data_IF_789679589253
#
_entry.id   IF_789679589253
#
_cell.length_a   1.000
_cell.length_b   1.000
_cell.length_c   1.000
_cell.angle_alpha   90.00
_cell.angle_beta   90.00
_cell.angle_gamma   90.00
#
_symmetry.space_group_name_H-M   'P 1'
#
loop_
_entity.id
_entity.type
_entity.pdbx_description
1 polymer ?
#
# COMPACT_ATOMS: atom_id res chain seq x y z
N UNK A 1 10.79 20.78 34.21
CA UNK A 1 10.61 22.16 33.97
C UNK A 1 12.28 22.46 33.06
N UNK A 2 12.47 22.32 32.08
CA UNK A 2 13.76 22.57 31.22
C UNK A 2 13.67 24.00 30.96
N UNK A 3 14.13 24.93 31.83
CA UNK A 3 13.97 26.31 31.55
C UNK A 3 14.15 26.71 29.95
N UNK A 4 13.76 27.65 29.18
CA UNK A 4 13.77 27.87 28.02
C UNK A 4 14.83 28.68 27.69
N UNK A 5 16.25 28.11 26.72
CA UNK A 5 17.50 28.63 26.93
C UNK A 5 16.94 29.23 25.32
N UNK A 6 16.69 31.10 25.15
CA UNK A 6 17.09 31.63 24.09
C UNK A 6 18.45 32.22 23.27
N UNK A 7 18.86 31.65 22.32
CA UNK A 7 20.17 32.00 21.90
C UNK A 7 19.78 32.45 20.33
N UNK A 8 20.92 33.43 20.36
CA UNK A 8 20.84 33.92 19.02
C UNK A 8 20.68 33.16 17.54
N UNK A 9 20.30 33.10 16.58
CA UNK A 9 20.08 32.71 15.49
C UNK A 9 22.39 32.27 15.24
N UNK A 10 23.02 33.06 15.18
CA UNK A 10 24.25 32.56 15.19
C UNK A 10 24.64 31.68 16.11
N UNK A 11 24.16 31.86 17.27
CA UNK A 11 24.76 31.14 18.12
C UNK A 11 24.55 29.47 18.18
N UNK A 12 22.77 29.38 18.01
CA UNK A 12 22.14 28.26 17.66
C UNK A 12 22.86 27.68 16.47
N UNK A 13 23.77 28.54 15.60
CA UNK A 13 24.14 27.63 14.21
C UNK A 13 25.72 26.94 14.36
N UNK A 14 26.34 27.63 15.42
CA UNK A 14 27.16 26.98 16.21
C UNK A 14 27.25 26.22 17.59
N UNK A 15 26.19 26.22 18.35
CA UNK A 15 25.29 24.78 18.92
C UNK A 15 25.16 23.60 17.88
N UNK A 16 24.58 23.45 16.97
CA UNK A 16 24.10 22.67 16.03
C UNK A 16 25.27 22.16 14.71
N UNK A 17 26.58 23.07 15.22
CA UNK A 17 27.52 22.72 14.51
C UNK A 17 27.19 23.01 12.65
N UNK A 18 26.11 23.74 12.01
CA UNK A 18 25.74 24.04 11.18
C UNK A 18 25.77 25.40 10.30
N UNK A 19 25.76 25.60 9.29
CA UNK A 19 25.85 26.58 8.61
C UNK A 19 24.58 27.65 9.48
N UNK A 20 25.07 28.99 9.04
CA UNK A 20 23.96 30.06 9.45
C UNK A 20 22.69 29.68 8.34
N UNK A 21 22.85 29.27 6.89
CA UNK A 21 22.28 29.72 5.96
C UNK A 21 21.18 27.81 6.55
N UNK A 22 21.33 27.51 7.43
CA UNK A 22 20.57 26.56 7.52
C UNK A 22 19.50 26.76 8.43
N UNK A 23 19.78 28.14 9.19
CA UNK A 23 18.25 28.20 10.38
C UNK A 23 17.62 28.85 9.52
N UNK A 24 18.17 29.81 8.06
CA UNK A 24 17.19 30.94 7.44
C UNK A 24 16.18 29.75 6.98
N UNK A 25 16.73 28.32 6.37
CA UNK A 25 16.00 27.45 6.23
C UNK A 25 15.15 26.90 6.73
N UNK A 26 15.39 26.73 8.19
CA UNK A 26 14.42 26.36 9.24
C UNK A 26 13.29 27.15 9.31
N UNK A 27 13.60 28.21 9.33
CA UNK A 27 12.75 28.69 9.61
C UNK A 27 12.02 29.39 8.51
N UNK A 28 12.24 29.23 7.57
CA UNK A 28 11.52 29.23 6.09
C UNK A 28 10.48 28.19 5.91
N UNK A 29 10.96 27.00 6.32
CA UNK A 29 10.39 25.76 6.63
C UNK A 29 9.26 25.64 7.85
N UNK A 30 9.37 26.59 8.45
CA UNK A 30 8.48 25.87 9.95
C UNK A 30 8.80 25.28 11.49
N UNK A 31 10.36 25.16 10.71
CA UNK A 31 10.88 23.97 11.43
C UNK A 31 11.82 25.19 12.73
N UNK A 32 11.90 25.72 13.46
CA UNK A 32 12.71 27.00 13.82
C UNK A 32 11.26 27.87 14.50
N UNK A 33 11.35 27.43 16.65
CA UNK A 33 10.29 28.21 17.00
C UNK A 33 10.98 28.96 17.82
N UNK A 34 10.85 30.89 17.38
CA UNK A 34 11.62 31.75 18.01
C UNK A 34 10.93 32.07 19.38
N UNK A 35 11.57 33.01 20.28
CA UNK A 35 11.23 33.28 21.51
C UNK A 35 10.72 34.89 21.90
N UNK A 36 9.49 34.87 22.63
CA UNK A 36 9.03 35.92 22.31
C UNK A 36 9.22 37.52 21.91
N UNK A 37 10.49 37.50 22.06
CA UNK A 37 11.20 38.50 21.45
C UNK A 37 11.62 38.99 19.87
N UNK A 38 11.24 38.07 19.44
CA UNK A 38 11.31 37.90 17.91
C UNK A 38 12.32 37.76 17.15
N UNK A 39 13.75 37.81 18.36
CA UNK A 39 15.09 37.98 17.76
C UNK A 39 16.16 37.04 18.42
N UNK A 40 15.23 36.13 18.89
CA UNK A 40 16.31 34.77 19.60
C UNK A 40 15.45 33.31 18.97
N UNK A 41 16.24 32.15 19.28
CA UNK A 41 15.70 31.07 18.96
C UNK A 41 15.09 30.35 20.18
N UNK A 42 14.37 29.66 20.35
CA UNK A 42 13.62 28.85 21.50
C UNK A 42 14.64 27.35 21.17
N UNK A 43 15.83 27.04 22.10
CA UNK A 43 16.70 25.92 21.52
C UNK A 43 16.04 24.46 21.97
N UNK A 44 14.91 24.69 23.19
CA UNK A 44 14.55 23.18 23.33
C UNK A 44 13.43 22.92 22.36
N UNK A 45 12.26 23.78 22.07
CA UNK A 45 11.56 23.89 21.31
C UNK A 45 11.50 23.63 19.95
N UNK A 46 12.57 23.81 19.65
CA UNK A 46 13.37 23.99 18.02
C UNK A 46 14.00 22.49 17.67
N UNK A 47 14.95 21.82 18.95
CA UNK A 47 15.48 20.53 19.35
C UNK A 47 14.34 19.43 19.25
N UNK A 48 13.28 19.99 19.57
CA UNK A 48 12.06 18.51 19.74
C UNK A 48 11.72 18.74 18.46
N UNK A 49 11.47 20.00 17.98
CA UNK A 49 10.32 20.07 16.77
C UNK A 49 11.13 19.23 15.17
N UNK A 50 12.95 19.13 15.50
CA UNK A 50 13.67 19.03 14.06
C UNK A 50 13.64 17.55 14.62
N UNK A 51 13.66 16.87 16.03
CA UNK A 51 13.72 15.79 16.00
C UNK A 51 12.49 14.90 15.98
N UNK A 52 11.47 15.58 15.60
CA UNK A 52 10.00 14.87 15.48
C UNK A 52 9.72 14.70 13.98
N UNK A 53 10.33 15.74 13.41
CA UNK A 53 10.41 16.10 11.81
C UNK A 53 11.52 15.59 11.46
N UNK A 54 12.53 15.23 11.55
CA UNK A 54 13.89 14.16 10.93
C UNK A 54 13.43 12.74 10.51
N UNK A 55 13.62 12.85 9.34
CA UNK A 55 12.76 11.79 8.75
C UNK A 55 15.23 10.83 8.62
N UNK A 56 14.37 9.84 9.64
CA UNK A 56 15.82 9.08 9.31
C UNK A 56 16.03 7.83 8.14
N UNK A 57 15.25 8.35 7.28
CA UNK A 57 15.51 7.75 5.64
C UNK A 57 16.57 8.80 4.88
N UNK A 58 16.33 9.55 5.22
CA UNK A 58 17.11 11.00 4.55
C UNK A 58 18.68 10.85 5.00
N UNK A 59 18.95 9.90 6.23
CA UNK A 59 20.27 10.20 6.86
C UNK A 59 21.77 9.53 5.87
N UNK A 60 21.26 8.81 5.09
CA UNK A 60 22.17 8.24 3.75
C UNK A 60 22.37 9.23 3.05
N UNK A 61 21.24 10.10 1.83
CA UNK A 61 21.18 11.10 1.57
C UNK A 61 22.54 12.10 2.35
N UNK A 62 22.15 12.61 3.23
CA UNK A 62 22.85 13.88 4.02
C UNK A 62 24.05 13.36 3.75
N UNK A 63 24.68 12.14 4.63
CA UNK A 63 25.84 11.18 4.78
C UNK A 63 26.59 11.14 3.17
N UNK A 64 26.22 11.53 2.28
CA UNK A 64 26.66 11.23 0.89
C UNK A 64 26.98 12.97 0.67
N UNK A 65 25.84 13.27 0.72
CA UNK A 65 25.90 14.81 0.46
C UNK A 65 27.38 15.85 1.37
N UNK A 66 27.24 15.40 2.47
CA UNK A 66 28.51 15.94 3.70
C UNK A 66 29.51 15.35 3.14
N UNK A 67 30.06 13.71 3.09
CA UNK A 67 31.27 13.23 2.44
C UNK A 67 31.56 14.23 0.56
N UNK A 68 30.58 14.50 -0.07
CA UNK A 68 30.17 15.16 -1.35
C UNK A 68 31.06 16.67 -1.62
N UNK A 69 30.81 17.30 0.15
CA UNK A 69 31.42 18.77 0.64
C UNK A 69 33.10 18.43 1.35
N UNK A 70 32.75 17.61 1.80
CA UNK A 70 34.44 17.16 2.19
C UNK A 70 35.00 17.14 0.82
N UNK A 71 34.73 16.12 0.56
CA UNK A 71 35.55 15.89 -1.12
C UNK A 71 35.89 17.24 -1.88
N UNK A 72 35.08 18.38 -1.75
CA UNK A 72 35.17 19.26 -2.46
C UNK A 72 36.18 20.20 -1.77
N UNK A 73 35.75 20.56 -0.61
CA UNK A 73 36.85 21.14 0.62
C UNK A 73 38.41 20.82 0.30
N UNK A 74 38.55 19.72 0.38
CA UNK A 74 39.95 19.14 0.19
C UNK A 74 40.69 19.59 -1.38
N UNK A 75 39.85 20.11 -2.33
CA UNK A 75 40.53 20.02 -3.35
C UNK A 75 40.06 21.97 -3.73
N UNK A 76 40.73 22.53 -3.15
CA UNK A 76 40.15 24.29 -3.50
C UNK A 76 41.17 24.51 -2.59
N UNK A 77 42.44 25.01 -3.60
CA UNK A 77 43.06 26.94 -3.74
C UNK A 77 42.71 26.62 -5.24
N UNK A 78 41.75 27.44 -5.24
CA UNK A 78 41.75 28.74 -6.60
C UNK A 78 40.44 29.41 -6.69
N UNK A 79 40.13 30.37 -7.43
CA UNK A 79 39.10 31.29 -7.30
C UNK A 79 38.24 31.41 -9.18
N UNK A 80 37.06 31.69 -9.11
CA UNK A 80 36.05 30.47 -10.08
C UNK A 80 35.74 31.10 -11.32
N UNK A 81 35.21 30.48 -12.25
CA UNK A 81 35.06 30.48 -13.84
C UNK A 81 32.89 29.78 -13.86
N UNK A 82 33.09 30.29 -15.01
CA UNK A 82 31.08 30.23 -14.81
C UNK A 82 31.01 28.78 -15.62
N UNK A 83 30.08 28.30 -14.44
CA UNK A 83 29.41 27.07 -15.29
C UNK A 83 28.13 27.41 -16.41
N UNK A 84 28.10 26.75 -17.30
CA UNK A 84 26.85 27.06 -18.29
C UNK A 84 25.58 25.98 -17.81
N UNK A 85 24.13 26.58 -18.21
CA UNK A 85 23.13 26.76 -17.78
C UNK A 85 22.49 25.24 -17.93
N UNK A 86 22.37 24.78 -16.82
CA UNK A 86 22.01 23.31 -16.24
C UNK A 86 20.15 23.07 -16.56
N UNK A 87 19.62 23.00 -17.34
CA UNK A 87 18.23 22.40 -17.62
C UNK A 87 17.31 22.15 -16.01
N UNK A 88 16.81 23.41 -16.13
CA UNK A 88 15.86 23.36 -14.90
C UNK A 88 15.04 22.58 -14.98
N UNK A 89 15.02 21.38 -14.18
CA UNK A 89 14.03 20.07 -14.19
C UNK A 89 13.44 20.98 -13.31
N UNK A 90 12.11 20.82 -13.23
CA UNK A 90 10.85 21.35 -13.16
C UNK A 90 11.06 21.16 -11.47
N UNK A 91 11.33 22.00 -10.40
CA UNK A 91 10.89 22.07 -8.97
C UNK A 91 9.18 21.50 -9.37
N UNK A 92 8.38 20.45 -8.38
CA UNK A 92 6.85 20.17 -8.61
C UNK A 92 6.57 22.32 -7.04
N UNK A 93 5.88 22.42 -8.00
CA UNK A 93 5.17 23.49 -6.57
C UNK A 93 5.55 23.24 -5.11
N UNK A 94 6.07 24.18 -4.45
CA UNK A 94 6.41 24.18 -3.18
C UNK A 94 5.06 24.39 -2.64
N UNK A 95 3.65 23.88 -1.58
CA UNK A 95 2.81 23.81 -1.50
C UNK A 95 3.19 24.50 0.25
N UNK A 96 2.32 25.52 0.76
CA UNK A 96 2.73 25.95 1.57
C UNK A 96 3.01 25.47 2.67
N UNK A 97 3.92 25.26 3.35
CA UNK A 97 4.16 23.95 4.94
C UNK A 97 3.98 24.29 6.20
N UNK A 98 3.56 25.29 6.02
CA UNK A 98 3.17 25.60 7.76
C UNK A 98 2.22 24.74 8.70
N UNK A 99 1.38 23.97 8.06
CA UNK A 99 0.16 23.55 8.44
C UNK A 99 -0.42 22.05 7.99
N UNK A 100 0.80 21.25 7.36
CA UNK A 100 0.58 20.40 6.11
C UNK A 100 1.74 19.04 7.30
N UNK A 101 2.33 19.66 7.76
CA UNK A 101 3.32 18.37 8.05
C UNK A 101 2.99 17.19 8.79
N UNK A 102 2.36 17.55 10.13
CA UNK A 102 1.56 16.08 11.07
C UNK A 102 1.15 15.30 10.28
N UNK A 103 -0.04 16.05 9.32
CA UNK A 103 -0.70 15.22 7.97
C UNK A 103 -0.23 14.28 7.01
N UNK A 104 1.50 14.72 6.74
CA UNK A 104 2.41 14.07 5.85
C UNK A 104 2.68 12.66 6.43
N UNK A 105 3.25 12.57 7.46
CA UNK A 105 3.76 11.80 8.22
C UNK A 105 2.59 11.01 8.34
N UNK A 106 1.21 11.13 9.31
CA UNK A 106 0.05 10.27 9.42
C UNK A 106 0.02 9.30 8.33
N UNK A 107 -0.19 10.28 6.91
CA UNK A 107 -0.55 10.11 5.49
C UNK A 107 0.53 8.79 4.79
N UNK A 108 1.98 8.83 5.46
CA UNK A 108 2.69 7.58 5.09
C UNK A 108 2.80 7.13 6.18
N UNK A 109 2.79 6.79 7.23
CA UNK A 109 2.30 5.71 8.07
C UNK A 109 1.05 4.74 7.65
N UNK A 110 -0.04 5.71 7.10
CA UNK A 110 -0.94 4.80 6.69
C UNK A 110 -0.54 4.39 5.50
N UNK A 111 -0.29 4.57 4.65
CA UNK A 111 0.09 4.17 3.27
C UNK A 111 0.67 2.72 3.38
N UNK A 112 1.75 2.88 4.08
CA UNK A 112 2.82 2.05 4.78
C UNK A 112 1.87 0.46 5.57
N UNK A 113 1.26 1.20 6.27
CA UNK A 113 0.33 0.07 7.37
C UNK A 113 -0.36 -0.33 6.06
N UNK A 114 -1.10 0.20 5.02
CA UNK A 114 -1.96 -0.77 4.19
C UNK A 114 -1.62 -1.25 3.39
N UNK A 115 -0.08 -1.08 2.70
CA UNK A 115 0.87 -1.70 1.71
C UNK A 115 1.02 -3.05 2.41
N UNK A 116 1.92 -3.08 3.85
CA UNK A 116 1.64 -4.04 4.79
C UNK A 116 0.99 -4.72 4.91
N UNK A 117 -0.53 -4.87 5.20
CA UNK A 117 -1.96 -5.82 4.75
C UNK A 117 -1.81 -6.06 3.47
N UNK A 118 -1.41 -5.32 2.80
CA UNK A 118 -1.69 -5.76 1.50
C UNK A 118 -0.71 -6.76 1.07
N UNK A 119 0.24 -7.23 0.98
CA UNK A 119 1.56 -7.83 1.21
C UNK A 119 0.98 -9.23 2.31
N UNK A 120 0.31 -8.92 3.88
CA UNK A 120 0.20 -9.74 4.42
C UNK A 120 -1.17 -10.83 3.75
N UNK A 121 -2.08 -10.11 2.74
CA UNK A 121 -3.28 -10.44 2.61
C UNK A 121 -2.91 -11.47 1.35
N UNK A 122 -1.94 -10.93 0.72
CA UNK A 122 -1.43 -11.74 -0.59
C UNK A 122 -0.88 -13.09 -0.41
N UNK A 123 0.41 -13.12 0.60
CA UNK A 123 0.77 -14.38 1.26
C UNK A 123 0.06 -14.98 1.69
N UNK A 124 -1.22 -14.54 2.41
CA UNK A 124 -2.49 -15.74 2.55
C UNK A 124 -3.02 -16.39 1.83
N UNK A 125 -3.25 -16.08 0.69
CA UNK A 125 -3.65 -16.58 -1.32
C UNK A 125 -3.01 -16.79 -1.32
N UNK A 126 -1.74 -16.80 -1.35
CA UNK A 126 -0.69 -17.64 -1.84
C UNK A 126 -0.91 -19.05 -1.18
N UNK A 127 -0.92 -18.89 0.13
CA UNK A 127 -1.11 -20.28 0.57
C UNK A 127 -2.28 -21.08 0.83
N UNK A 128 -3.34 -20.72 0.05
CA UNK A 128 -4.74 -20.94 -0.65
C UNK A 128 -5.18 -20.66 0.62
N UNK A 129 -5.27 -19.86 1.86
CA UNK A 129 -5.90 -19.37 3.36
C UNK A 129 -7.06 -18.53 3.00
N UNK A 130 -6.80 -17.61 2.10
CA UNK A 130 -7.41 -16.60 1.61
C UNK A 130 -7.95 -16.36 0.60
N UNK A 131 -9.20 -16.57 0.40
CA UNK A 131 -10.26 -16.54 -1.12
C UNK A 131 -10.94 -15.04 -1.29
N UNK A 132 -11.40 -14.66 -2.79
CA UNK A 132 -12.07 -13.66 -3.23
C UNK A 132 -13.42 -13.85 -2.56
N UNK A 133 -14.24 -13.11 -1.66
CA UNK A 133 -15.57 -13.75 -1.58
C UNK A 133 -16.69 -13.31 -2.73
N UNK A 134 -16.77 -12.91 -3.33
CA UNK A 134 -16.68 -12.22 -4.42
C UNK A 134 -17.13 -13.53 -5.57
N UNK A 135 -15.90 -14.02 -6.15
CA UNK A 135 -15.61 -15.55 -6.59
C UNK A 135 -16.10 -16.15 -6.03
N UNK A 136 -16.35 -16.82 -4.78
CA UNK A 136 -16.78 -17.62 -4.36
C UNK A 136 -18.25 -17.68 -4.24
N UNK A 137 -18.65 -16.60 -4.34
CA UNK A 137 -20.24 -16.79 -4.00
C UNK A 137 -20.79 -16.33 -5.56
N UNK A 138 -20.13 -16.37 -6.68
CA UNK A 138 -20.38 -16.12 -8.13
C UNK A 138 -20.47 -17.26 -8.39
N UNK A 139 -19.20 -18.08 -8.15
CA UNK A 139 -19.12 -19.91 -8.50
C UNK A 139 -20.44 -20.80 -7.45
N UNK A 140 -20.42 -20.15 -6.66
CA UNK A 140 -21.69 -21.35 -5.82
C UNK A 140 -23.37 -20.92 -6.51
N UNK A 141 -23.30 -19.35 -6.87
CA UNK A 141 -24.59 -19.23 -7.77
C UNK A 141 -24.35 -20.15 -9.16
N UNK A 142 -23.40 -20.17 -9.74
CA UNK A 142 -23.78 -20.49 -10.86
C UNK A 142 -23.72 -22.34 -11.13
N UNK A 143 -22.92 -22.34 -9.93
CA UNK A 143 -23.09 -24.24 -9.81
C UNK A 143 -24.64 -24.69 -9.23
N UNK A 144 -25.41 -23.87 -8.23
CA UNK A 144 -26.66 -24.03 -8.24
C UNK A 144 -27.94 -24.29 -9.38
N UNK A 145 -27.32 -23.03 -10.27
CA UNK A 145 -28.00 -22.98 -11.53
C UNK A 145 -27.72 -24.15 -12.64
N UNK A 146 -26.72 -24.55 -12.54
CA UNK A 146 -26.18 -25.58 -13.14
C UNK A 146 -26.72 -27.10 -12.83
N UNK A 147 -26.77 -27.12 -11.69
CA UNK A 147 -27.30 -28.40 -10.87
C UNK A 147 -29.11 -28.33 -11.13
N UNK A 148 -29.71 -27.01 -10.83
CA UNK A 148 -30.86 -27.28 -11.49
C UNK A 148 -31.24 -27.00 -12.80
N UNK A 149 -30.28 -27.10 -13.70
CA UNK A 149 -30.86 -26.88 -14.95
C UNK A 149 -30.63 -28.51 -15.47
N UNK A 150 -29.83 -29.14 -15.09
CA UNK A 150 -29.00 -30.62 -15.12
C UNK A 150 -30.83 -31.29 -14.40
N UNK A 151 -31.35 -31.29 -13.75
CA UNK A 151 -32.12 -31.69 -12.53
C UNK A 151 -33.54 -31.85 -13.23
N UNK A 152 -33.45 -30.50 -14.18
CA UNK A 152 -35.04 -30.21 -15.04
C UNK A 152 -34.81 -30.72 -16.20
N UNK A 153 -34.09 -30.98 -16.80
CA UNK A 153 -33.32 -31.15 -18.19
C UNK A 153 -33.27 -33.02 -17.91
N UNK A 154 -33.09 -33.40 -17.15
CA UNK A 154 -33.03 -35.12 -16.96
C UNK A 154 -34.30 -35.92 -17.15
N UNK A 155 -35.72 -35.42 -16.71
CA UNK A 155 -36.74 -35.74 -16.48
C UNK A 155 -37.30 -35.76 -18.34
N UNK A 156 -37.30 -34.74 -18.92
CA UNK A 156 -37.57 -34.68 -20.66
C UNK A 156 -36.52 -35.51 -21.16
N UNK A 157 -35.51 -36.26 -20.87
CA UNK A 157 -34.53 -36.81 -21.65
C UNK A 157 -34.95 -38.31 -21.10
N UNK A 158 -35.78 -38.78 -20.17
CA UNK A 158 -35.75 -40.03 -19.72
C UNK A 158 -37.35 -40.66 -20.31
N UNK A 159 -38.16 -39.82 -19.93
CA UNK A 159 -39.56 -39.82 -20.32
C UNK A 159 -40.37 -40.57 -21.23
N UNK A 160 -39.44 -40.49 -22.67
CA UNK A 160 -39.85 -41.81 -23.18
C UNK A 160 -39.59 -43.10 -23.27
N UNK A 161 -38.38 -43.56 -22.10
CA UNK A 161 -38.08 -44.63 -21.17
C UNK A 161 -39.17 -44.95 -20.49
N UNK A 162 -39.04 -43.77 -19.63
CA UNK A 162 -40.44 -44.35 -18.55
C UNK A 162 -41.69 -44.74 -18.74
N UNK A 163 -42.08 -43.96 -19.73
CA UNK A 163 -43.54 -43.61 -20.71
C UNK A 163 -43.84 -45.85 -21.23
N UNK A 164 -42.51 -46.60 -21.60
CA UNK A 164 -42.60 -47.78 -22.33
C UNK A 164 -42.47 -48.65 -21.14
N UNK A 165 -42.06 -48.42 -19.81
CA UNK A 165 -41.78 -49.13 -18.64
C UNK A 165 -43.49 -49.66 -18.35
N UNK A 166 -43.99 -50.67 -18.10
CA UNK A 166 -44.64 -51.24 -17.14
C UNK A 166 -44.71 -51.17 -15.82
N UNK A 167 -43.44 -51.74 -15.45
CA UNK A 167 -43.31 -52.22 -13.85
C UNK A 167 -42.12 -51.41 -12.94
N UNK A 168 -43.68 -50.55 -11.79
CA UNK A 168 -42.64 -49.78 -11.06
C UNK A 168 -41.48 -50.30 -10.21
N UNK A 169 -41.11 -51.51 -9.92
CA UNK A 169 -39.78 -51.24 -9.87
C UNK A 169 -38.43 -51.09 -10.40
N UNK A 170 -39.16 -51.32 -11.66
CA UNK A 170 -37.39 -50.83 -13.20
C UNK A 170 -38.47 -49.61 -13.35
N UNK A 171 -39.37 -48.71 -13.14
CA UNK A 171 -39.05 -47.40 -13.11
C UNK A 171 -38.47 -47.02 -11.54
N UNK A 172 -38.87 -47.16 -11.05
CA UNK A 172 -37.57 -46.67 -9.83
C UNK A 172 -36.48 -46.75 -9.56
N UNK A 173 -35.95 -47.56 -10.15
CA UNK A 173 -34.76 -48.22 -10.13
C UNK A 173 -33.99 -47.04 -11.68
N UNK A 174 -34.34 -47.24 -12.50
CA UNK A 174 -34.20 -46.31 -13.87
C UNK A 174 -34.10 -44.58 -13.04
N UNK A 175 -34.70 -44.15 -12.55
CA UNK A 175 -35.29 -42.87 -12.17
C UNK A 175 -33.99 -42.81 -11.24
N UNK A 176 -33.62 -43.80 -10.37
CA UNK A 176 -32.50 -43.12 -9.26
C UNK A 176 -31.45 -43.45 -9.94
N UNK A 177 -31.35 -44.08 -11.02
CA UNK A 177 -30.05 -44.30 -11.42
C UNK A 177 -29.37 -43.24 -12.49
N UNK A 178 -30.60 -42.49 -13.16
CA UNK A 178 -30.90 -41.34 -13.95
C UNK A 178 -30.55 -39.92 -12.79
N UNK A 179 -30.75 -39.77 -12.16
CA UNK A 179 -30.82 -38.97 -11.06
C UNK A 179 -28.99 -38.87 -10.59
N UNK A 180 -28.45 -40.16 -10.10
CA UNK A 180 -27.68 -40.38 -10.03
C UNK A 180 -26.51 -39.84 -10.69
N UNK A 181 -26.53 -40.19 -11.94
CA UNK A 181 -25.47 -39.94 -13.41
C UNK A 181 -25.70 -38.30 -13.22
N UNK A 182 -26.92 -37.51 -13.40
CA UNK A 182 -27.25 -36.49 -13.35
C UNK A 182 -26.00 -35.68 -12.33
N UNK A 183 -26.39 -36.17 -11.08
CA UNK A 183 -25.74 -35.14 -9.86
C UNK A 183 -24.08 -35.61 -9.93
N UNK A 184 -23.07 -36.84 -10.32
CA UNK A 184 -22.09 -36.85 -10.72
C UNK A 184 -21.93 -36.11 -11.66
N UNK A 185 -22.52 -36.04 -12.50
CA UNK A 185 -22.13 -34.74 -13.96
C UNK A 185 -22.14 -33.73 -13.60
N UNK A 186 -23.08 -33.18 -12.55
CA UNK A 186 -23.15 -31.86 -12.01
C UNK A 186 -21.78 -31.64 -10.59
N UNK A 187 -21.69 -32.51 -10.03
CA UNK A 187 -20.32 -32.46 -9.35
C UNK A 187 -18.94 -32.25 -10.14
N UNK A 188 -18.79 -32.89 -11.46
CA UNK A 188 -17.75 -33.14 -12.42
C UNK A 188 -17.31 -31.72 -12.95
N UNK A 189 -18.36 -31.30 -13.24
CA UNK A 189 -18.58 -29.79 -14.30
C UNK A 189 -18.43 -28.54 -12.80
N UNK A 190 -19.23 -29.02 -11.91
CA UNK A 190 -18.73 -27.73 -10.93
C UNK A 190 -17.41 -27.61 -10.24
N UNK A 191 -16.65 -28.73 -10.11
CA UNK A 191 -16.02 -28.98 -9.51
C UNK A 191 -14.57 -27.87 -9.96
N UNK A 192 -14.93 -28.88 -11.59
CA UNK A 192 -14.10 -28.04 -12.76
C UNK A 192 -14.12 -26.26 -13.19
N UNK A 193 -15.56 -25.90 -12.71
CA UNK A 193 -15.52 -24.93 -13.38
C UNK A 193 -15.28 -23.90 -11.83
N UNK A 194 -15.54 -24.34 -10.82
CA UNK A 194 -15.28 -23.50 -9.42
C UNK A 194 -13.47 -23.31 -9.39
N UNK A 195 -12.87 -24.53 -9.88
CA UNK A 195 -11.32 -24.57 -9.74
C UNK A 195 -10.52 -23.62 -10.90
N UNK A 196 -11.28 -23.15 -12.01
CA UNK A 196 -10.96 -22.61 -13.04
C UNK A 196 -11.36 -20.85 -12.56
N UNK A 197 -12.93 -20.93 -11.95
CA UNK A 197 -13.00 -19.90 -11.13
C UNK A 197 -11.52 -18.81 -10.39
N UNK A 198 -11.66 -20.00 -9.46
CA UNK A 198 -10.36 -19.61 -8.59
C UNK A 198 -8.86 -19.25 -9.21
N UNK A 199 -8.68 -20.05 -10.28
CA UNK A 199 -7.12 -19.59 -11.11
C UNK A 199 -6.96 -18.69 -11.81
N UNK A 200 -8.44 -18.25 -12.60
CA UNK A 200 -8.45 -16.66 -12.50
C UNK A 200 -8.86 -15.39 -12.33
N UNK A 201 -9.12 -16.09 -10.94
CA UNK A 201 -9.14 -14.39 -9.84
C UNK A 201 -7.34 -14.34 -9.13
N UNK A 202 -6.51 -15.52 -9.42
CA UNK A 202 -5.11 -15.27 -9.03
C UNK A 202 -4.09 -14.65 -9.69
N UNK A 203 -4.91 -14.32 -11.12
CA UNK A 203 -4.22 -13.99 -12.20
C UNK A 203 -4.61 -12.51 -12.45
#
# INVERSE_FOLDING_TARGET
>A
MTEPLYLSKSAFAARIGKAPSTITWLKDNGRLVMAPDGKRVDVYATESLIKETSDPSKAGVVARHERERQFKEGFSTAVPEPSPPFLQAAQPASLSAADALPDFQKARARKEHFASLSVEADFYKDQGVLVESAVVDRAAFDTGRLLRDLLMTMPTQIAPELAAMSDPWTVEKHLLAALRRTLEDAERMSSADLQRALSNAGN
#
